data_IF_889527840282
#
_entry.id   IF_889527840282
#
_cell.length_a   1.000
_cell.length_b   1.000
_cell.length_c   1.000
_cell.angle_alpha   90.00
_cell.angle_beta   90.00
_cell.angle_gamma   90.00
#
_symmetry.space_group_name_H-M   'P 1'
#
loop_
_entity.id
_entity.type
_entity.pdbx_description
1 polymer ?
#
# COMPACT_ATOMS: atom_id res chain seq x y z
N UNK A 1 6.81 -14.45 25.68
CA UNK A 1 7.02 -13.59 25.48
C UNK A 1 7.47 -12.61 24.52
N UNK A 2 8.49 -13.30 23.36
CA UNK A 2 8.90 -12.69 22.19
C UNK A 2 8.09 -12.48 21.06
N UNK A 3 6.94 -12.61 21.06
CA UNK A 3 6.24 -12.90 19.43
C UNK A 3 4.62 -11.55 20.22
N UNK A 4 4.66 -11.13 21.16
CA UNK A 4 3.74 -9.69 21.59
C UNK A 4 4.12 -8.53 20.56
N UNK A 5 4.79 -8.67 19.97
CA UNK A 5 4.72 -7.45 19.07
C UNK A 5 4.28 -7.62 17.72
N UNK A 6 3.95 -8.81 17.33
CA UNK A 6 3.82 -9.75 15.79
C UNK A 6 2.25 -10.22 16.06
N UNK A 7 1.57 -10.55 17.14
CA UNK A 7 0.85 -11.74 17.74
C UNK A 7 -0.71 -10.29 17.06
N UNK A 8 -0.79 -9.01 17.41
CA UNK A 8 -1.66 -8.19 17.23
C UNK A 8 -2.26 -8.13 15.47
N UNK A 9 -1.45 -8.30 14.92
CA UNK A 9 -1.10 -7.99 13.54
C UNK A 9 -2.29 -9.34 12.53
N UNK A 10 -2.03 -9.99 12.84
CA UNK A 10 -2.68 -11.50 12.79
C UNK A 10 -4.41 -11.85 12.92
N UNK A 11 -5.38 -11.04 12.92
CA UNK A 11 -6.57 -11.39 12.51
C UNK A 11 -7.05 -12.67 11.90
N UNK A 12 -6.57 -12.20 10.46
CA UNK A 12 -6.72 -12.70 9.29
C UNK A 12 -5.56 -13.31 8.52
N UNK A 13 -4.68 -14.38 8.31
CA UNK A 13 -3.86 -14.73 7.01
C UNK A 13 -4.56 -15.03 5.72
N UNK A 14 -3.52 -14.70 4.75
CA UNK A 14 -4.61 -14.65 3.32
C UNK A 14 -3.46 -15.61 2.98
N UNK A 15 -3.44 -16.75 2.00
CA UNK A 15 -2.65 -17.67 1.78
C UNK A 15 -3.25 -17.70 -0.07
N UNK A 16 -2.39 -17.05 -0.92
CA UNK A 16 -2.87 -16.83 -2.23
C UNK A 16 -1.86 -17.79 -2.86
N UNK A 17 -2.57 -18.43 -4.01
CA UNK A 17 -2.06 -19.55 -5.13
C UNK A 17 -1.24 -18.70 -6.72
N UNK A 18 -0.04 -19.42 -6.52
CA UNK A 18 0.71 -18.88 -7.92
C UNK A 18 0.08 -18.32 -8.85
N UNK A 19 -1.45 -18.89 -8.99
CA UNK A 19 -2.16 -18.54 -10.20
C UNK A 19 -2.59 -16.98 -9.28
N UNK A 20 -2.80 -16.82 -8.71
CA UNK A 20 -3.25 -15.44 -7.97
C UNK A 20 -2.72 -14.42 -8.53
N UNK A 21 -2.82 -13.06 -7.61
CA UNK A 21 -2.28 -11.60 -8.49
C UNK A 21 -2.96 -10.56 -8.96
N UNK A 22 -2.46 -9.65 -9.87
CA UNK A 22 -3.53 -9.06 -10.49
C UNK A 22 -3.76 -9.37 -11.78
N UNK A 23 -4.75 -8.99 -12.04
CA UNK A 23 -5.12 -9.14 -13.71
C UNK A 23 -4.06 -9.19 -15.03
N UNK A 24 -3.53 -7.80 -14.39
CA UNK A 24 -2.16 -7.46 -15.25
C UNK A 24 -0.54 -8.09 -14.72
N UNK A 25 -0.63 -9.24 -13.87
CA UNK A 25 0.30 -10.07 -13.81
C UNK A 25 0.80 -10.57 -15.47
N UNK A 26 2.50 -10.30 -15.66
CA UNK A 26 2.75 -11.95 -16.48
C UNK A 26 2.56 -13.18 -16.57
N UNK A 27 2.30 -13.49 -17.47
CA UNK A 27 2.11 -14.87 -17.71
C UNK A 27 3.09 -15.92 -17.22
N UNK A 28 4.46 -14.92 -17.24
CA UNK A 28 5.91 -15.69 -16.58
C UNK A 28 5.51 -15.78 -15.05
N UNK A 29 4.88 -14.75 -14.39
CA UNK A 29 5.13 -14.05 -13.16
C UNK A 29 3.90 -15.10 -12.34
N UNK A 30 2.92 -15.04 -13.17
CA UNK A 30 2.07 -16.45 -12.81
C UNK A 30 2.41 -17.89 -12.79
N UNK A 31 3.60 -18.33 -13.76
CA UNK A 31 3.36 -19.60 -13.96
C UNK A 31 4.45 -20.11 -12.88
N UNK A 32 5.84 -19.34 -12.28
CA UNK A 32 7.02 -19.50 -12.01
C UNK A 32 6.91 -18.77 -10.84
N UNK A 33 6.11 -17.87 -10.00
CA UNK A 33 6.09 -16.98 -8.96
C UNK A 33 5.42 -17.46 -7.60
N UNK A 34 5.33 -19.01 -6.95
CA UNK A 34 4.66 -19.86 -6.27
C UNK A 34 4.71 -20.72 -6.28
N UNK A 35 3.48 -21.42 -5.65
CA UNK A 35 3.14 -22.35 -5.54
C UNK A 35 1.23 -22.84 -5.51
N UNK A 36 0.64 -24.29 -5.70
CA UNK A 36 -0.49 -24.36 -5.10
C UNK A 36 -1.27 -23.72 -4.56
N UNK A 37 -2.12 -22.92 -3.95
CA UNK A 37 -2.70 -22.61 -2.69
C UNK A 37 -3.14 -23.62 -1.41
N UNK A 38 -3.45 -24.89 -2.06
CA UNK A 38 -3.84 -26.03 -1.21
C UNK A 38 -2.45 -26.59 -0.29
N UNK A 39 -1.24 -26.13 -0.86
CA UNK A 39 -0.22 -26.56 -0.08
C UNK A 39 -0.21 -25.56 1.18
N UNK A 40 0.35 -24.55 0.70
CA UNK A 40 0.43 -23.10 1.39
C UNK A 40 -0.58 -23.30 2.92
N UNK A 41 -1.81 -23.40 2.29
CA UNK A 41 -3.37 -23.73 2.88
C UNK A 41 -3.04 -24.63 3.88
N UNK A 42 -3.05 -26.13 3.77
CA UNK A 42 -2.70 -27.33 4.53
C UNK A 42 -1.50 -27.07 5.69
N UNK A 43 -0.56 -26.46 5.25
CA UNK A 43 0.52 -25.77 5.85
C UNK A 43 0.43 -25.34 6.93
N UNK A 44 0.27 -24.17 6.38
CA UNK A 44 -0.60 -23.14 7.55
C UNK A 44 -1.93 -23.73 8.65
N UNK A 45 -2.53 -24.30 7.97
CA UNK A 45 -3.33 -25.20 8.91
C UNK A 45 -3.12 -26.13 9.99
N UNK A 46 -2.11 -27.09 9.80
CA UNK A 46 -1.04 -27.73 10.66
C UNK A 46 -0.43 -26.94 11.69
N UNK A 47 0.30 -26.01 10.65
CA UNK A 47 1.40 -25.41 11.49
C UNK A 47 0.34 -24.83 12.75
N UNK A 48 -0.48 -23.89 12.50
CA UNK A 48 -1.43 -23.02 13.09
C UNK A 48 -2.13 -24.11 14.76
N UNK A 49 -2.96 -24.92 13.92
CA UNK A 49 -2.95 -26.79 15.00
C UNK A 49 -2.19 -26.75 15.93
N UNK A 50 -0.94 -27.47 15.54
CA UNK A 50 0.27 -28.04 16.19
C UNK A 50 0.64 -26.85 17.16
N UNK A 51 0.80 -25.37 17.04
CA UNK A 51 1.36 -24.77 17.94
C UNK A 51 -0.07 -24.13 19.08
N UNK A 52 -1.50 -24.38 18.67
CA UNK A 52 -2.27 -24.17 19.14
C UNK A 52 -2.77 -22.72 19.38
N UNK A 53 -2.41 -22.28 18.00
CA UNK A 53 -3.05 -20.79 17.55
C UNK A 53 -3.72 -20.22 16.51
N UNK A 54 -4.26 -21.44 15.84
CA UNK A 54 -5.69 -21.64 14.77
C UNK A 54 -6.72 -21.04 15.21
N UNK A 55 -7.55 -21.37 16.78
CA UNK A 55 -8.43 -20.70 16.99
C UNK A 55 -8.31 -19.06 16.82
N UNK A 56 -6.97 -18.48 17.15
CA UNK A 56 -7.44 -16.95 17.07
C UNK A 56 -7.11 -16.28 15.80
N UNK A 57 -6.64 -17.41 14.26
CA UNK A 57 -6.74 -16.74 13.09
C UNK A 57 -7.42 -17.65 12.06
N UNK A 58 -8.26 -16.49 11.40
CA UNK A 58 -9.08 -16.55 10.39
C UNK A 58 -7.95 -17.01 9.27
N UNK A 59 -8.13 -17.93 8.76
CA UNK A 59 -7.48 -18.47 7.25
C UNK A 59 -8.69 -17.96 6.17
N UNK A 60 -7.60 -17.33 5.00
CA UNK A 60 -8.72 -16.96 4.20
C UNK A 60 -7.61 -17.69 2.82
N UNK A 61 -8.23 -17.89 1.54
CA UNK A 61 -8.02 -18.23 0.67
C UNK A 61 -7.95 -17.45 -0.44
N UNK A 62 -7.21 -17.44 -1.31
CA UNK A 62 -7.65 -17.25 -3.32
C UNK A 62 -6.83 -17.61 -4.06
N UNK A 63 -7.33 -17.73 -5.38
CA UNK A 63 -6.09 -18.11 -6.38
C UNK A 63 -7.43 -19.26 -7.35
N UNK A 64 -7.91 -18.47 -8.44
CA UNK A 64 -8.70 -19.14 -9.45
C UNK A 64 -9.35 -20.23 -9.04
N UNK A 65 -10.21 -20.05 -7.76
CA UNK A 65 -11.75 -19.98 -6.92
C UNK A 65 -12.88 -19.82 -8.22
N UNK A 66 -13.13 -21.09 -8.40
CA UNK A 66 -14.30 -20.40 -9.28
C UNK A 66 -15.69 -21.18 -9.35
N UNK A 67 -15.75 -22.69 -8.66
CA UNK A 67 -16.99 -23.26 -8.01
C UNK A 67 -17.05 -23.82 -6.93
N UNK A 68 -18.19 -24.07 -6.39
CA UNK A 68 -18.12 -24.56 -5.21
C UNK A 68 -17.69 -25.79 -4.57
N UNK A 69 -17.44 -26.56 -5.83
CA UNK A 69 -16.45 -27.93 -5.31
C UNK A 69 -15.17 -27.09 -5.30
N UNK A 70 -14.65 -26.20 -5.65
CA UNK A 70 -13.08 -24.83 -4.76
C UNK A 70 -13.65 -25.02 -3.61
N UNK A 71 -14.43 -24.08 -3.36
CA UNK A 71 -14.71 -23.66 -1.76
C UNK A 71 -14.71 -24.55 -0.90
N UNK A 72 -15.63 -26.03 -1.16
CA UNK A 72 -15.14 -26.96 -0.09
C UNK A 72 -13.80 -27.65 -0.41
N UNK A 73 -13.30 -27.69 -1.47
CA UNK A 73 -11.99 -28.57 -1.10
C UNK A 73 -11.42 -27.72 -0.14
N UNK A 74 -11.05 -26.14 -0.14
CA UNK A 74 -10.31 -25.50 0.56
C UNK A 74 -10.96 -25.07 1.99
N UNK A 75 -12.20 -25.28 2.27
CA UNK A 75 -12.81 -25.47 3.59
C UNK A 75 -11.95 -26.74 4.39
N UNK A 76 -12.05 -27.77 3.24
CA UNK A 76 -11.57 -29.06 4.14
C UNK A 76 -10.23 -28.96 4.58
N UNK A 77 -9.33 -28.40 3.64
CA UNK A 77 -7.91 -27.71 4.00
C UNK A 77 -7.27 -27.26 5.10
N UNK A 78 -8.74 -26.46 5.53
CA UNK A 78 -8.65 -24.84 6.45
C UNK A 78 -8.69 -24.10 6.53
N UNK A 79 -10.15 -23.57 5.12
CA UNK A 79 -10.12 -22.16 4.71
C UNK A 79 -11.15 -21.53 5.02
N UNK A 80 -11.91 -20.34 6.15
CA UNK A 80 -13.14 -20.14 6.22
C UNK A 80 -13.16 -18.72 5.43
N UNK A 81 -12.64 -18.04 4.58
CA UNK A 81 -13.13 -17.22 4.04
C UNK A 81 -12.25 -17.42 2.34
N UNK A 82 -12.74 -16.97 1.26
CA UNK A 82 -12.21 -17.24 -0.14
C UNK A 82 -12.70 -15.94 -0.92
N UNK A 83 -11.56 -15.61 -1.47
CA UNK A 83 -11.34 -14.40 -2.54
C UNK A 83 -11.26 -14.61 -3.62
N UNK A 84 -12.08 -14.18 -4.11
CA UNK A 84 -12.11 -14.52 -5.77
C UNK A 84 -11.88 -13.05 -6.66
N UNK A 85 -11.20 -13.06 -7.95
CA UNK A 85 -11.28 -11.74 -8.29
C UNK A 85 -11.04 -12.03 -10.19
N UNK A 86 -10.52 -13.30 -10.68
CA UNK A 86 -10.50 -13.38 -11.60
C UNK A 86 -12.03 -13.88 -12.56
N UNK A 87 -12.45 -14.58 -11.61
CA UNK A 87 -14.04 -15.28 -12.09
C UNK A 87 -15.29 -14.12 -11.87
N UNK A 88 -14.91 -13.22 -11.01
CA UNK A 88 -16.08 -11.90 -10.95
C UNK A 88 -15.41 -10.90 -12.34
N UNK A 89 -14.10 -10.75 -12.65
CA UNK A 89 -14.00 -10.47 -13.97
C UNK A 89 -14.35 -11.06 -14.78
N UNK A 90 -14.31 -12.45 -15.52
CA UNK A 90 -14.91 -13.22 -16.35
C UNK A 90 -16.22 -13.05 -16.24
N UNK A 91 -16.96 -12.82 -15.17
CA UNK A 91 -18.61 -12.90 -15.05
C UNK A 91 -19.08 -11.65 -15.78
N UNK A 92 -18.41 -10.66 -15.71
CA UNK A 92 -17.92 -9.02 -16.28
C UNK A 92 -17.72 -9.22 -17.86
N UNK A 93 -17.32 -10.55 -18.40
CA UNK A 93 -16.87 -10.19 -19.77
C UNK A 93 -15.84 -9.96 -20.15
N UNK A 94 -14.77 -10.29 -18.88
CA UNK A 94 -12.67 -10.04 -18.63
C UNK A 94 -12.32 -11.44 -20.01
N UNK A 95 -11.88 -11.04 -21.17
CA UNK A 95 -11.66 -12.57 -22.18
C UNK A 95 -10.10 -12.83 -21.54
N UNK A 96 -9.64 -12.05 -20.49
CA UNK A 96 -8.20 -12.68 -19.73
C UNK A 96 -6.73 -12.27 -20.59
N UNK A 97 -7.57 -10.99 -21.18
CA UNK A 97 -6.15 -10.70 -22.77
C UNK A 97 -4.62 -9.84 -21.65
N UNK A 98 -5.16 -9.80 -20.16
CA UNK A 98 -4.08 -9.12 -19.22
C UNK A 98 -3.31 -7.82 -20.26
N UNK A 99 -4.14 -7.15 -20.20
CA UNK A 99 -3.52 -5.37 -21.02
C UNK A 99 -4.15 -4.38 -19.98
N UNK A 100 -4.12 -5.27 -18.72
CA UNK A 100 -5.32 -4.10 -17.81
C UNK A 100 -4.14 -2.80 -17.35
N UNK A 101 -3.08 -3.14 -17.68
CA UNK A 101 -2.09 -1.85 -16.94
C UNK A 101 -1.75 -0.80 -18.24
N UNK A 102 -2.15 -1.07 -19.51
CA UNK A 102 -1.94 -0.57 -20.77
C UNK A 102 -2.96 0.27 -20.84
N UNK A 103 -4.16 0.61 -20.52
CA UNK A 103 -5.02 1.13 -20.75
C UNK A 103 -5.69 0.97 -22.13
N UNK A 104 -5.52 -0.64 -22.82
CA UNK A 104 -5.90 -0.73 -23.95
C UNK A 104 -7.13 -2.13 -23.90
N UNK A 105 -7.45 -2.22 -22.93
CA UNK A 105 -8.82 -3.03 -22.79
C UNK A 105 -9.67 -3.21 -23.34
N UNK A 106 -9.27 -4.33 -24.38
CA UNK A 106 -10.85 -4.38 -25.92
C UNK A 106 -12.38 -4.46 -25.39
N UNK A 107 -12.06 -5.41 -23.86
CA UNK A 107 -13.80 -5.16 -23.68
C UNK A 107 -13.93 -4.09 -22.83
N UNK A 108 -13.45 -3.29 -22.19
CA UNK A 108 -14.19 -1.99 -21.87
C UNK A 108 -13.54 -2.37 -20.06
N UNK A 109 -13.57 -3.93 -19.86
CA UNK A 109 -13.18 -3.80 -18.44
C UNK A 109 -12.61 -3.33 -17.36
N UNK A 110 -11.14 -2.77 -18.07
CA UNK A 110 -10.65 -2.56 -17.36
C UNK A 110 -9.66 -1.14 -18.02
N UNK A 111 -10.15 -0.34 -18.52
CA UNK A 111 -9.91 0.86 -19.27
C UNK A 111 -10.53 1.95 -19.16
N UNK A 112 -9.86 3.62 -19.06
CA UNK A 112 -10.11 5.03 -18.98
C UNK A 112 -10.43 5.64 -19.99
N UNK A 113 -10.30 4.66 -21.21
CA UNK A 113 -10.52 5.02 -22.39
C UNK A 113 -11.54 5.62 -22.93
N UNK A 114 -12.30 6.04 -23.14
CA UNK A 114 -14.10 6.52 -23.42
C UNK A 114 -14.40 5.62 -24.77
N UNK A 115 -13.59 5.27 -25.74
CA UNK A 115 -14.56 4.45 -26.88
C UNK A 115 -13.88 3.57 -26.56
N UNK A 116 -13.07 2.76 -25.61
CA UNK A 116 -13.24 1.52 -24.72
C UNK A 116 -13.97 0.93 -23.96
N UNK A 117 -14.24 2.08 -23.57
CA UNK A 117 -15.27 1.99 -22.19
C UNK A 117 -16.67 1.62 -22.94
N UNK A 118 -17.13 2.02 -24.25
CA UNK A 118 -18.15 1.81 -24.57
C UNK A 118 -18.47 0.25 -25.03
N UNK A 119 -17.14 -0.41 -25.08
CA UNK A 119 -17.34 -1.84 -25.31
C UNK A 119 -17.91 -2.83 -24.56
N UNK A 120 -18.09 -2.45 -22.96
CA UNK A 120 -17.95 -2.88 -21.59
C UNK A 120 -19.81 -3.47 -21.64
N UNK A 121 -19.87 -4.77 -21.80
CA UNK A 121 -21.13 -5.31 -21.55
C UNK A 121 -21.51 -6.05 -20.19
N UNK A 122 -20.79 -5.70 -19.22
CA UNK A 122 -20.94 -6.45 -18.30
C UNK A 122 -22.02 -5.71 -17.03
N UNK A 123 -22.74 -5.85 -15.90
CA UNK A 123 -23.85 -5.70 -15.39
C UNK A 123 -23.29 -6.12 -13.77
N UNK A 124 -24.05 -6.01 -13.20
CA UNK A 124 -23.60 -6.08 -11.48
C UNK A 124 -23.96 -7.06 -10.92
N UNK A 125 -25.69 -7.27 -11.65
CA UNK A 125 -26.42 -8.34 -11.44
C UNK A 125 -25.80 -9.64 -12.09
N UNK A 126 -25.09 -9.51 -12.68
CA UNK A 126 -24.61 -10.97 -13.42
C UNK A 126 -23.71 -11.58 -12.13
N UNK A 127 -22.84 -10.49 -11.40
CA UNK A 127 -21.85 -10.61 -10.54
C UNK A 127 -22.31 -11.84 -8.97
N UNK A 128 -23.69 -10.83 -8.89
CA UNK A 128 -24.76 -11.42 -7.81
C UNK A 128 -24.74 -12.06 -8.12
N UNK A 129 -25.53 -12.65 -9.25
CA UNK A 129 -26.30 -14.07 -9.78
C UNK A 129 -25.65 -15.30 -9.64
N UNK A 130 -24.10 -14.99 -10.14
CA UNK A 130 -23.08 -16.14 -9.89
C UNK A 130 -22.80 -16.20 -8.57
N UNK A 131 -22.33 -15.39 -7.77
CA UNK A 131 -22.21 -15.64 -6.40
C UNK A 131 -23.56 -16.39 -5.21
N UNK A 132 -24.75 -16.36 -5.95
CA UNK A 132 -25.86 -16.69 -5.44
C UNK A 132 -25.93 -18.19 -5.91
N UNK A 133 -25.62 -18.66 -7.13
CA UNK A 133 -25.49 -19.86 -7.44
C UNK A 133 -23.93 -20.75 -7.07
N UNK A 134 -23.30 -19.86 -6.62
CA UNK A 134 -22.24 -20.33 -5.94
C UNK A 134 -22.26 -21.12 -4.80
N UNK A 135 -23.02 -20.04 -4.33
CA UNK A 135 -23.20 -20.35 -2.32
C UNK A 135 -24.62 -21.78 -2.94
N UNK A 136 -25.17 -21.42 -3.42
CA UNK A 136 -25.96 -22.81 -3.63
C UNK A 136 -25.37 -24.00 -3.85
N UNK A 137 -24.71 -23.69 -4.48
CA UNK A 137 -23.81 -24.84 -5.49
C UNK A 137 -22.71 -25.92 -3.90
N UNK A 138 -22.80 -24.42 -3.27
CA UNK A 138 -21.74 -24.71 -1.96
C UNK A 138 -22.51 -25.83 -0.85
N UNK A 139 -23.56 -25.25 -0.43
CA UNK A 139 -24.88 -25.92 0.43
C UNK A 139 -25.29 -27.28 -0.13
N UNK A 140 -25.66 -27.48 -1.49
CA UNK A 140 -25.90 -28.64 -2.30
C UNK A 140 -24.67 -29.64 -1.73
N UNK A 141 -23.62 -29.53 -1.92
CA UNK A 141 -22.30 -30.14 -1.12
C UNK A 141 -22.57 -30.22 0.27
N UNK A 142 -22.45 -29.70 1.07
CA UNK A 142 -22.41 -29.68 2.03
C UNK A 142 -24.21 -30.36 2.62
N UNK A 143 -24.87 -30.70 2.06
CA UNK A 143 -26.37 -31.51 2.08
C UNK A 143 -25.80 -32.70 1.87
N UNK A 144 -25.19 -33.02 0.53
CA UNK A 144 -25.02 -34.56 0.38
C UNK A 144 -24.05 -34.94 1.37
N UNK A 145 -22.81 -34.30 1.47
CA UNK A 145 -21.84 -34.48 2.89
C UNK A 145 -22.45 -34.41 4.21
N UNK A 146 -23.84 -34.44 4.51
CA UNK A 146 -24.62 -34.38 5.79
C UNK A 146 -24.10 -33.11 6.81
N UNK A 147 -23.64 -32.01 6.03
CA UNK A 147 -23.36 -30.90 7.22
C UNK A 147 -24.38 -29.86 6.88
N UNK A 148 -24.46 -29.39 7.99
CA UNK A 148 -25.43 -27.63 7.75
C UNK A 148 -24.68 -26.46 7.83
N UNK A 149 -23.28 -26.66 8.06
CA UNK A 149 -22.86 -25.42 7.99
C UNK A 149 -21.16 -25.13 7.69
N UNK A 150 -20.96 -24.58 6.86
CA UNK A 150 -19.51 -24.70 6.53
C UNK A 150 -18.49 -24.70 7.48
N UNK A 151 -18.65 -24.09 8.69
CA UNK A 151 -17.27 -24.34 9.78
C UNK A 151 -17.30 -25.43 10.11
N UNK A 152 -18.25 -26.29 9.92
CA UNK A 152 -18.18 -28.25 10.31
C UNK A 152 -17.59 -28.87 10.01
N UNK A 153 -16.98 -28.68 8.53
CA UNK A 153 -16.13 -29.42 7.45
C UNK A 153 -14.69 -28.44 7.80
N UNK A 154 -14.25 -27.65 8.35
CA UNK A 154 -13.03 -26.84 8.31
C UNK A 154 -11.91 -27.75 8.71
N UNK A 155 -10.80 -27.49 7.74
CA UNK A 155 -10.18 -28.16 8.52
C UNK A 155 -10.09 -30.07 8.52
N UNK A 156 -11.54 -30.52 7.86
CA UNK A 156 -11.65 -31.78 8.00
C UNK A 156 -11.10 -32.65 6.94
N UNK A 157 -9.90 -32.85 6.84
CA UNK A 157 -9.06 -33.10 5.81
C UNK A 157 -9.62 -35.15 5.77
N UNK A 158 -9.85 -35.60 6.58
CA UNK A 158 -10.21 -36.69 6.78
C UNK A 158 -11.71 -37.40 6.08
N UNK A 159 -12.40 -35.80 5.26
CA UNK A 159 -13.62 -36.16 4.18
C UNK A 159 -13.02 -35.88 3.08
N UNK A 160 -11.58 -36.34 2.90
CA UNK A 160 -11.46 -36.13 0.98
C UNK A 160 -10.89 -37.63 0.47
N UNK A 161 -11.50 -38.18 -0.02
CA UNK A 161 -11.21 -39.34 -1.11
C UNK A 161 -10.30 -38.85 -1.77
N UNK A 162 -9.21 -39.46 -1.90
CA UNK A 162 -8.14 -39.92 -2.76
C UNK A 162 -8.70 -40.85 -4.15
N UNK A 163 -8.85 -40.01 -5.44
CA UNK A 163 -9.38 -40.95 -6.66
C UNK A 163 -7.88 -41.17 -7.00
N UNK A 164 -7.61 -42.68 -7.20
CA UNK A 164 -6.56 -43.18 -7.88
C UNK A 164 -6.73 -43.02 -9.01
N UNK A 165 -5.29 -42.31 -10.01
CA UNK A 165 -5.50 -41.96 -11.38
C UNK A 165 -4.89 -43.63 -11.83
N UNK A 166 -5.10 -44.26 -13.05
CA UNK A 166 -4.52 -44.79 -13.60
C UNK A 166 -2.68 -44.90 -13.88
N UNK A 167 -2.29 -46.30 -13.30
CA UNK A 167 -0.73 -46.53 -12.80
C UNK A 167 -0.25 -45.55 -14.12
N UNK A 168 -0.47 -45.32 -15.64
CA UNK A 168 0.19 -44.83 -16.46
C UNK A 168 0.18 -43.45 -16.46
N UNK A 169 -0.21 -42.74 -15.71
CA UNK A 169 -0.31 -41.30 -15.85
C UNK A 169 0.86 -40.69 -14.82
N UNK A 170 1.30 -39.84 -14.99
CA UNK A 170 2.27 -38.85 -13.48
C UNK A 170 1.43 -38.65 -12.48
N UNK A 171 0.72 -38.56 -12.61
CA UNK A 171 -0.58 -38.09 -11.04
C UNK A 171 -0.77 -39.50 -10.23
N UNK A 172 -0.59 -40.64 -10.97
CA UNK A 172 -0.49 -42.18 -9.86
C UNK A 172 0.66 -42.23 -9.08
N UNK A 173 1.82 -40.92 -8.79
CA UNK A 173 3.03 -41.15 -8.63
C UNK A 173 3.49 -39.85 -7.16
N UNK A 174 1.94 -39.00 -7.26
CA UNK A 174 1.22 -38.29 -6.39
C UNK A 174 1.40 -38.74 -5.06
N UNK A 175 1.65 -38.37 -3.82
CA UNK A 175 1.75 -38.42 -2.50
C UNK A 175 0.79 -37.41 -2.18
N UNK A 176 -0.73 -37.62 -1.12
CA UNK A 176 -1.03 -36.52 -0.98
C UNK A 176 -1.17 -36.89 0.86
N UNK A 177 -0.65 -37.78 1.51
CA UNK A 177 -0.43 -38.08 2.57
C UNK A 177 -0.05 -37.12 3.35
N UNK A 178 0.85 -35.78 3.00
CA UNK A 178 1.49 -34.65 4.23
C UNK A 178 0.31 -33.57 3.84
N UNK A 179 0.05 -33.43 2.42
CA UNK A 179 -1.12 -32.60 2.05
C UNK A 179 -2.70 -32.73 3.36
N UNK A 180 -3.11 -33.73 3.17
CA UNK A 180 -4.31 -34.51 3.87
C UNK A 180 -3.67 -34.45 5.07
N UNK A 181 -2.69 -34.37 5.84
CA UNK A 181 -2.50 -34.81 7.00
C UNK A 181 -3.27 -34.08 8.34
N UNK A 182 -4.12 -34.74 9.37
CA UNK A 182 -4.53 -33.60 10.45
C UNK A 182 -4.00 -33.99 11.22
N UNK A 183 -3.95 -32.96 12.13
CA UNK A 183 -3.05 -32.42 13.24
C UNK A 183 -3.65 -33.01 14.39
N UNK A 184 -4.04 -34.10 15.52
CA UNK A 184 -4.90 -34.40 16.33
C UNK A 184 -4.31 -34.11 17.56
N UNK A 185 -4.29 -32.96 18.01
CA UNK A 185 -4.33 -32.31 19.90
C UNK A 185 -5.25 -31.91 20.57
N UNK A 186 -5.94 -32.06 20.55
CA UNK A 186 -7.47 -31.79 20.56
C UNK A 186 -7.22 -29.77 20.67
N UNK A 187 -6.56 -29.03 19.54
CA UNK A 187 -6.62 -27.80 19.77
C UNK A 187 -7.75 -27.43 18.87
N UNK A 188 -8.31 -26.05 18.42
CA UNK A 188 -9.67 -25.82 17.51
C UNK A 188 -8.94 -25.58 16.42
N UNK A 189 -9.53 -26.55 15.17
CA UNK A 189 -8.98 -26.45 14.01
C UNK A 189 -10.41 -25.52 13.25
N UNK A 190 -10.69 -24.02 13.85
CA UNK A 190 -10.84 -23.08 12.68
C UNK A 190 -10.85 -22.20 13.91
N UNK A 191 -11.37 -20.85 13.72
CA UNK A 191 -11.45 -19.68 14.44
C UNK A 191 -12.60 -19.92 15.29
N UNK A 192 -12.07 -19.65 16.63
CA UNK A 192 -13.14 -20.01 17.54
C UNK A 192 -13.71 -18.97 18.90
N UNK A 193 -12.65 -17.65 18.72
CA UNK A 193 -12.23 -16.73 19.57
C UNK A 193 -11.64 -15.51 19.35
N UNK A 194 -12.33 -14.38 19.89
CA UNK A 194 -11.69 -13.01 19.02
C UNK A 194 -10.31 -12.96 19.79
N UNK A 195 -9.14 -12.16 19.35
CA UNK A 195 -8.57 -11.36 20.32
C UNK A 195 -8.80 -10.72 20.72
N UNK A 196 -8.47 -10.25 21.86
CA UNK A 196 -8.42 -9.32 22.53
C UNK A 196 -7.46 -8.08 22.51
N UNK A 197 -7.49 -6.81 22.07
CA UNK A 197 -6.25 -6.51 22.05
C UNK A 197 -6.15 -4.95 23.19
N UNK A 198 -5.31 -5.03 23.89
CA UNK A 198 -5.20 -3.84 25.55
C UNK A 198 -4.39 -2.83 25.16
N UNK A 199 -5.42 -1.74 24.16
CA UNK A 199 -5.06 -0.74 23.32
C UNK A 199 -4.66 0.67 24.56
N UNK A 200 -5.16 0.21 25.98
CA UNK A 200 -5.55 1.03 26.70
C UNK A 200 -4.03 1.94 27.22
N UNK A 201 -2.89 1.03 26.96
CA UNK A 201 -2.09 1.70 27.58
C UNK A 201 -1.19 2.56 26.16
N UNK A 202 -1.29 2.46 25.17
CA UNK A 202 -0.51 2.57 23.66
C UNK A 202 -0.44 4.39 24.01
N UNK A 203 0.61 5.01 23.40
CA UNK A 203 0.64 6.01 23.10
C UNK A 203 -0.35 7.50 22.65
N UNK A 204 -1.47 6.96 22.08
CA UNK A 204 -2.00 7.82 20.91
C UNK A 204 -3.52 7.81 21.99
N UNK A 205 -3.80 7.43 23.24
CA UNK A 205 -4.70 7.19 24.99
C UNK A 205 -3.92 8.74 24.99
N UNK A 206 -2.78 8.85 26.08
CA UNK A 206 -2.41 10.28 26.28
C UNK A 206 -2.20 11.43 25.19
N UNK A 207 -2.45 10.99 23.86
CA UNK A 207 -1.87 12.05 22.86
C UNK A 207 -3.39 12.37 22.62
N UNK A 208 -4.52 11.83 22.93
CA UNK A 208 -6.49 11.94 22.63
C UNK A 208 -6.71 12.99 23.41
N UNK A 209 -6.12 12.08 24.98
CA UNK A 209 -6.40 13.33 25.97
C UNK A 209 -6.17 14.37 26.28
N UNK A 210 -4.64 15.07 25.93
CA UNK A 210 -4.34 16.07 26.02
C UNK A 210 -4.98 16.80 24.51
N UNK A 211 -5.16 16.31 23.46
CA UNK A 211 -5.54 16.61 22.22
C UNK A 211 -6.92 17.29 22.16
N UNK A 212 -7.92 16.53 23.07
CA UNK A 212 -8.91 17.00 23.11
C UNK A 212 -9.63 18.12 22.92
N UNK A 213 -9.29 19.53 23.33
CA UNK A 213 -9.29 20.90 23.61
C UNK A 213 -9.40 21.12 21.80
N UNK A 214 -8.52 20.82 21.40
CA UNK A 214 -7.82 21.16 20.00
C UNK A 214 -8.83 20.57 19.10
N UNK A 215 -9.17 19.24 19.37
CA UNK A 215 -10.30 18.42 18.49
C UNK A 215 -11.47 18.81 18.86
N UNK A 216 -11.81 19.27 19.96
CA UNK A 216 -13.49 19.83 19.87
C UNK A 216 -13.94 21.11 19.72
N UNK A 217 -12.99 22.19 19.84
CA UNK A 217 -12.80 23.17 19.88
C UNK A 217 -11.69 24.25 18.97
N UNK A 218 -11.02 23.39 17.58
CA UNK A 218 -10.02 24.00 17.30
C UNK A 218 -8.91 24.72 17.83
N UNK A 219 -8.60 24.89 19.30
CA UNK A 219 -7.77 25.53 19.73
C UNK A 219 -6.62 24.87 19.55
N UNK A 220 -5.29 25.99 19.08
CA UNK A 220 -4.11 25.20 18.90
C UNK A 220 -3.01 24.74 20.03
N UNK A 221 -2.55 23.33 19.66
CA UNK A 221 -1.86 22.54 20.92
C UNK A 221 -0.49 22.19 20.67
N UNK A 222 0.68 22.55 21.45
CA UNK A 222 1.46 22.13 21.17
C UNK A 222 1.82 20.94 22.47
N UNK A 223 2.25 19.60 22.09
CA UNK A 223 2.70 18.69 22.91
C UNK A 223 4.41 17.83 22.77
N UNK A 224 5.01 17.43 23.69
CA UNK A 224 6.19 17.18 23.54
C UNK A 224 6.11 15.27 24.14
N UNK A 225 6.29 14.61 23.47
CA UNK A 225 7.08 13.45 23.67
C UNK A 225 8.17 12.62 23.38
N UNK A 226 8.78 11.86 24.50
CA UNK A 226 9.78 10.64 24.47
C UNK A 226 8.90 9.51 23.11
N UNK A 227 9.58 8.94 22.42
CA UNK A 227 9.19 7.55 21.64
C UNK A 227 9.71 7.02 21.39
N UNK A 228 9.39 5.38 21.83
CA UNK A 228 10.18 4.31 21.78
C UNK A 228 10.31 3.36 20.14
N UNK A 229 10.51 2.41 20.02
CA UNK A 229 10.30 1.69 18.75
C UNK A 229 9.10 0.50 19.14
N UNK A 230 8.84 0.67 20.51
CA UNK A 230 7.26 -0.30 20.75
C UNK A 230 5.99 0.71 20.24
N UNK A 231 6.33 1.71 20.22
CA UNK A 231 5.20 2.63 20.51
C UNK A 231 5.01 2.53 18.81
N UNK A 232 3.84 1.93 18.32
CA UNK A 232 3.27 1.74 17.35
C UNK A 232 2.18 2.51 16.55
N UNK A 233 1.74 2.83 15.42
CA UNK A 233 0.98 3.28 14.64
C UNK A 233 0.54 4.64 15.57
N UNK A 234 1.96 5.33 16.11
CA UNK A 234 1.45 6.57 16.75
C UNK A 234 0.91 8.17 16.01
N UNK A 235 -0.09 8.59 16.15
CA UNK A 235 -1.09 9.23 15.71
C UNK A 235 -2.00 8.68 15.05
N UNK A 236 -2.31 7.72 14.74
CA UNK A 236 -3.43 6.77 13.50
C UNK A 236 -4.68 6.87 14.72
N UNK A 237 -4.77 7.21 16.20
CA UNK A 237 -6.26 7.02 16.75
C UNK A 237 -6.23 8.53 16.67
N UNK A 238 -5.42 9.57 17.01
CA UNK A 238 -5.58 10.95 17.00
C UNK A 238 -6.49 11.39 15.65
N UNK A 239 -5.66 11.05 14.37
CA UNK A 239 -6.05 10.91 12.92
C UNK A 239 -7.48 10.44 12.86
N UNK A 240 -7.91 9.18 13.59
CA UNK A 240 -9.16 8.77 13.43
C UNK A 240 -10.42 9.44 13.94
N UNK A 241 -9.69 10.15 15.58
CA UNK A 241 -11.00 10.99 15.97
C UNK A 241 -11.14 12.53 14.91
N UNK A 242 -10.38 13.10 14.63
CA UNK A 242 -10.45 14.21 13.69
C UNK A 242 -11.05 14.01 12.35
N UNK A 243 -11.06 12.74 11.59
CA UNK A 243 -11.63 12.58 10.57
C UNK A 243 -12.84 12.05 11.20
N UNK A 244 -13.13 11.73 12.02
CA UNK A 244 -14.82 11.16 12.51
C UNK A 244 -15.17 12.61 13.00
N UNK A 245 -15.14 13.37 13.14
CA UNK A 245 -15.69 14.57 13.55
C UNK A 245 -15.67 15.18 12.21
N UNK A 246 -14.34 15.65 11.63
CA UNK A 246 -14.40 16.73 10.26
C UNK A 246 -13.88 16.02 8.92
N UNK A 247 -14.38 14.78 8.99
CA UNK A 247 -14.32 14.15 7.56
C UNK A 247 -12.94 14.16 7.07
N UNK A 248 -12.65 14.26 5.74
CA UNK A 248 -11.74 14.71 4.70
C UNK A 248 -11.26 16.09 4.86
N UNK A 249 -11.91 17.38 5.45
CA UNK A 249 -11.42 18.74 5.71
C UNK A 249 -10.68 18.92 7.06
N UNK A 250 -10.37 18.12 7.95
CA UNK A 250 -9.99 17.80 9.08
C UNK A 250 -9.65 19.15 10.02
N UNK A 251 -8.78 19.55 10.49
CA UNK A 251 -8.95 20.69 11.40
C UNK A 251 -7.94 21.80 10.40
N UNK A 252 -7.89 23.12 10.76
CA UNK A 252 -7.57 23.54 10.16
C UNK A 252 -5.92 23.67 10.53
N UNK A 253 -5.08 24.37 9.73
CA UNK A 253 -3.49 23.90 9.33
C UNK A 253 -3.18 24.41 11.08
N UNK A 254 -2.01 24.13 11.50
CA UNK A 254 -1.29 24.10 12.57
C UNK A 254 -2.20 24.15 14.39
N UNK A 255 -3.49 23.21 14.12
CA UNK A 255 -3.98 23.01 15.11
C UNK A 255 -3.27 22.12 16.33
N UNK A 256 -2.63 21.12 16.04
CA UNK A 256 -2.13 20.30 16.67
C UNK A 256 -0.89 19.97 16.58
N UNK A 257 0.42 20.64 17.24
CA UNK A 257 2.37 20.33 16.87
C UNK A 257 2.17 19.01 17.88
N UNK A 258 2.57 18.20 17.57
CA UNK A 258 3.30 16.87 18.29
C UNK A 258 4.84 17.18 17.75
N UNK A 259 5.73 17.29 18.71
CA UNK A 259 7.28 17.26 18.96
C UNK A 259 7.22 15.71 19.22
N UNK A 260 8.30 14.55 18.75
CA UNK A 260 8.92 13.77 19.06
C UNK A 260 10.51 13.55 19.28
N UNK A 261 10.33 12.61 20.49
CA UNK A 261 12.19 12.22 20.76
C UNK A 261 12.36 11.27 20.94
N UNK A 262 13.22 10.07 19.66
CA UNK A 262 13.92 8.85 20.41
C UNK A 262 13.54 8.33 18.75
N UNK A 263 12.93 6.85 18.90
CA UNK A 263 13.22 5.68 18.20
C UNK A 263 11.65 5.53 17.57
N UNK A 264 10.94 6.18 16.85
CA UNK A 264 9.41 5.80 16.76
C UNK A 264 9.39 4.33 16.08
N UNK A 265 8.40 3.89 16.40
CA UNK A 265 7.89 2.42 15.74
C UNK A 265 7.01 2.24 14.66
N UNK A 266 6.85 1.38 13.74
CA UNK A 266 6.29 0.82 13.09
C UNK A 266 4.94 2.45 12.64
N UNK A 267 4.43 2.38 11.42
CA UNK A 267 3.75 3.27 10.88
C UNK A 267 3.49 4.50 11.70
N UNK A 268 4.32 4.71 11.93
CA UNK A 268 4.44 6.39 12.88
C UNK A 268 4.09 7.40 11.91
N UNK A 269 2.97 8.22 12.36
CA UNK A 269 2.08 9.21 11.54
C UNK A 269 1.08 9.00 10.65
N UNK A 270 1.00 7.59 11.07
CA UNK A 270 -0.26 6.43 9.84
C UNK A 270 -1.18 7.80 9.55
N UNK A 271 -2.16 7.42 8.83
CA UNK A 271 -3.27 8.29 8.10
C UNK A 271 -3.84 9.90 8.84
N UNK A 272 -2.95 10.33 9.25
CA UNK A 272 -2.72 11.86 9.37
C UNK A 272 -3.73 12.75 8.94
N UNK A 273 -3.98 13.33 9.20
CA UNK A 273 -5.39 14.33 8.67
C UNK A 273 -4.71 15.89 8.62
N UNK A 274 -4.69 16.76 7.53
CA UNK A 274 -5.13 18.24 7.98
C UNK A 274 -5.13 18.90 9.90
N UNK A 275 -4.60 19.97 9.61
CA UNK A 275 -4.46 20.15 10.98
C UNK A 275 -3.53 19.87 11.75
N UNK A 276 -2.77 18.77 11.84
CA UNK A 276 -1.58 17.81 12.76
C UNK A 276 -0.50 18.08 12.10
N UNK A 277 0.46 17.91 12.70
CA UNK A 277 1.83 17.91 12.48
C UNK A 277 2.59 17.63 13.49
N UNK A 278 3.39 16.34 12.85
CA UNK A 278 4.66 15.36 13.55
C UNK A 278 5.92 15.99 13.42
N UNK A 279 6.70 16.35 14.38
CA UNK A 279 8.18 16.48 13.93
C UNK A 279 8.95 15.30 15.31
N UNK A 280 9.91 15.15 14.22
CA UNK A 280 10.38 13.47 14.65
C UNK A 280 12.15 14.05 14.65
N UNK A 281 12.51 14.18 16.51
CA UNK A 281 13.86 14.22 16.36
C UNK A 281 14.79 12.82 16.68
N UNK A 282 14.47 12.20 16.25
CA UNK A 282 15.71 10.86 15.86
C UNK A 282 15.03 9.94 14.58
N UNK A 283 14.85 8.78 14.79
CA UNK A 283 14.86 7.89 13.73
C UNK A 283 13.26 7.47 13.80
N UNK A 284 12.77 6.77 12.48
CA UNK A 284 11.30 5.70 12.10
C UNK A 284 11.83 4.58 11.86
N UNK A 285 10.43 3.85 11.96
CA UNK A 285 10.62 2.31 11.32
C UNK A 285 9.58 2.54 10.37
N UNK A 286 9.17 1.40 9.55
CA UNK A 286 8.66 1.34 8.60
C UNK A 286 7.85 1.79 8.32
N UNK A 287 6.79 1.98 7.25
CA UNK A 287 5.23 2.11 7.32
C UNK A 287 5.30 3.49 7.78
N UNK A 288 6.63 4.23 8.05
CA UNK A 288 6.11 5.65 8.48
C UNK A 288 5.02 6.66 7.30
N UNK A 289 4.06 7.15 7.85
CA UNK A 289 3.05 8.09 7.17
C UNK A 289 2.19 7.25 5.81
N UNK A 290 1.59 6.14 6.35
CA UNK A 290 1.25 5.18 5.17
C UNK A 290 -0.13 5.84 5.43
N UNK A 291 -0.72 5.84 4.23
CA UNK A 291 -2.06 6.22 4.23
C UNK A 291 -2.01 7.97 4.77
N UNK A 292 -1.05 8.88 5.04
CA UNK A 292 -1.27 10.33 4.97
C UNK A 292 -2.02 10.83 4.68
N UNK A 293 -3.32 11.72 5.04
CA UNK A 293 -4.42 12.41 4.18
C UNK A 293 -4.49 14.12 4.55
N UNK A 294 -3.05 14.49 4.44
CA UNK A 294 -3.36 16.07 4.64
C UNK A 294 -2.67 16.56 5.78
N UNK A 295 -1.70 15.48 7.04
CA UNK A 295 -1.24 16.06 8.06
C UNK A 295 0.56 16.57 7.36
N UNK A 296 1.48 17.01 8.69
CA UNK A 296 2.94 17.12 8.16
C UNK A 296 3.78 15.97 8.78
N UNK A 297 4.42 15.73 8.48
CA UNK A 297 5.71 15.06 9.46
C UNK A 297 6.91 15.58 8.79
N UNK A 298 7.77 16.07 10.12
CA UNK A 298 9.47 16.34 9.63
C UNK A 298 10.03 15.39 10.37
N UNK A 299 10.72 14.53 9.84
CA UNK A 299 12.10 13.48 10.43
C UNK A 299 13.36 14.45 10.34
N UNK A 300 13.90 14.21 11.68
CA UNK A 300 15.33 14.93 11.77
C UNK A 300 16.42 14.04 12.32
N UNK A 301 17.97 14.19 12.66
CA UNK A 301 18.39 13.45 13.40
C UNK A 301 18.43 14.42 14.47
N UNK A 302 19.01 13.39 15.79
CA UNK A 302 18.85 14.21 16.96
C UNK A 302 19.95 15.21 16.86
N UNK A 303 20.20 16.34 17.42
CA UNK A 303 20.59 17.36 17.40
C UNK A 303 22.40 17.20 17.97
N UNK A 304 22.69 16.67 18.74
CA UNK A 304 23.72 15.97 19.05
C UNK A 304 24.80 15.32 17.97
N UNK A 305 24.04 14.65 17.20
CA UNK A 305 24.37 13.64 15.66
C UNK A 305 25.75 14.16 15.51
N UNK A 306 26.67 13.15 15.30
CA UNK A 306 27.93 13.39 14.70
C UNK A 306 28.03 12.85 13.23
N UNK A 307 26.97 12.82 12.66
CA UNK A 307 27.25 12.44 11.14
C UNK A 307 26.93 13.09 10.69
N UNK A 308 26.70 12.59 8.64
CA UNK A 308 25.95 13.29 7.94
C UNK A 308 24.52 12.77 7.69
N UNK A 309 23.52 13.47 7.99
CA UNK A 309 22.30 13.03 7.36
C UNK A 309 21.88 12.32 6.34
N UNK A 310 22.95 12.77 4.89
CA UNK A 310 22.43 12.45 3.43
C UNK A 310 23.48 11.29 3.51
N UNK A 311 24.14 10.74 4.14
CA UNK A 311 24.72 9.16 3.99
C UNK A 311 24.24 8.36 4.81
N UNK A 312 23.22 8.95 6.00
CA UNK A 312 22.33 7.46 6.69
C UNK A 312 21.12 7.42 7.13
N UNK A 313 20.76 6.45 7.07
CA UNK A 313 19.40 5.85 6.87
C UNK A 313 18.72 6.11 7.98
N UNK A 314 17.57 6.92 8.12
CA UNK A 314 16.53 7.28 9.42
C UNK A 314 15.33 7.08 9.70
N UNK A 315 15.23 6.35 8.37
CA UNK A 315 13.24 6.04 8.28
C UNK A 315 13.59 4.46 7.92
N UNK A 316 13.29 3.81 8.00
CA UNK A 316 12.73 2.12 7.08
C UNK A 316 11.90 1.93 5.86
N UNK A 317 11.18 0.72 5.47
CA UNK A 317 11.14 0.80 4.45
C UNK A 317 9.63 1.18 3.90
N UNK A 318 8.76 1.47 2.68
CA UNK A 318 7.61 1.09 2.46
C UNK A 318 6.66 2.54 3.20
N UNK A 319 7.65 3.46 3.00
CA UNK A 319 7.31 5.10 3.60
C UNK A 319 5.96 5.72 2.51
N UNK A 320 5.36 6.76 3.44
CA UNK A 320 4.10 7.15 2.03
C UNK A 320 3.05 5.98 1.69
N UNK A 321 3.20 4.70 1.99
CA UNK A 321 2.20 3.57 1.26
C UNK A 321 0.66 3.76 0.72
N UNK A 322 -0.02 4.81 0.04
CA UNK A 322 -1.10 4.41 -0.12
C UNK A 322 -1.15 6.02 0.08
N UNK A 323 -0.57 7.17 0.58
CA UNK A 323 -0.29 8.48 0.65
C UNK A 323 -1.04 9.16 -0.30
N UNK A 324 -2.41 9.81 0.29
CA UNK A 324 -3.66 10.91 -0.34
C UNK A 324 -2.93 12.39 -0.24
N UNK A 325 -2.83 13.03 0.36
CA UNK A 325 -2.70 13.95 0.76
C UNK A 325 -1.35 14.59 1.91
N UNK A 326 -0.88 15.56 1.92
CA UNK A 326 0.14 16.20 2.96
C UNK A 326 1.01 16.39 2.74
N UNK A 327 2.26 16.54 4.02
CA UNK A 327 3.46 16.73 3.34
C UNK A 327 4.54 16.34 4.31
N UNK A 328 5.71 16.04 3.67
CA UNK A 328 7.00 14.72 4.30
C UNK A 328 8.21 15.60 4.27
N UNK A 329 8.97 15.67 5.28
CA UNK A 329 10.14 16.13 4.88
C UNK A 329 10.89 15.13 5.89
N UNK A 330 12.50 14.76 5.08
CA UNK A 330 13.00 13.54 5.82
C UNK A 330 14.47 14.31 5.59
N UNK A 331 15.42 14.16 7.07
CA UNK A 331 16.77 14.90 6.72
C UNK A 331 17.45 13.71 7.18
N UNK A 332 17.90 12.75 5.78
CA UNK A 332 18.42 11.57 5.99
C UNK A 332 18.26 10.46 4.79
N UNK A 333 18.64 9.27 4.23
CA UNK A 333 18.02 8.36 3.65
C UNK A 333 16.97 7.80 4.74
N UNK A 334 16.26 7.06 3.61
CA UNK A 334 15.40 6.21 3.53
C UNK A 334 15.05 4.60 3.15
N UNK A 335 14.56 3.35 3.51
CA UNK A 335 15.02 2.17 3.40
C UNK A 335 13.87 2.66 1.48
N UNK A 336 13.87 1.10 1.18
CA UNK A 336 12.88 0.88 0.12
C UNK A 336 11.59 0.84 -0.18
N UNK A 337 11.06 1.22 -1.49
CA UNK A 337 9.65 1.33 -1.73
C UNK A 337 9.02 2.80 -1.37
N UNK A 338 9.98 3.62 -0.91
CA UNK A 338 9.60 4.84 -0.50
C UNK A 338 8.39 5.64 -1.26
N UNK A 339 6.99 6.02 -0.66
CA UNK A 339 6.08 6.83 -1.57
C UNK A 339 5.56 5.87 -2.68
N UNK A 340 5.94 4.62 -2.63
CA UNK A 340 4.71 3.33 -3.05
C UNK A 340 3.18 3.94 -3.48
N UNK A 341 2.71 3.72 -4.48
CA UNK A 341 1.55 4.19 -4.63
C UNK A 341 0.83 5.52 -4.23
N UNK A 342 1.70 6.82 -3.47
CA UNK A 342 1.64 8.17 -3.58
C UNK A 342 0.67 8.68 -4.52
N UNK A 343 -0.38 9.30 -4.11
CA UNK A 343 -1.57 9.41 -5.08
C UNK A 343 -1.31 11.17 -4.34
N UNK A 344 -1.13 12.24 -3.79
CA UNK A 344 -1.17 13.20 -3.33
C UNK A 344 -0.46 13.62 -2.59
N UNK A 345 1.10 13.24 -1.98
CA UNK A 345 1.68 13.57 -0.75
C UNK A 345 2.74 14.69 -1.81
N UNK A 346 2.88 15.71 -1.03
CA UNK A 346 4.42 15.74 -1.05
C UNK A 346 5.75 15.35 -0.13
N UNK A 347 6.83 15.10 -0.54
CA UNK A 347 7.81 14.50 0.49
C UNK A 347 8.74 15.52 -0.58
N UNK A 348 9.79 15.63 0.58
CA UNK A 348 11.72 15.81 0.00
C UNK A 348 12.32 14.77 1.14
N UNK A 349 13.52 14.23 0.74
CA UNK A 349 14.74 12.86 1.19
C UNK A 349 15.48 13.22 0.62
N UNK A 350 16.80 13.00 1.37
CA UNK A 350 18.17 12.99 1.08
C UNK A 350 18.68 11.39 0.72
N UNK A 351 17.64 10.31 0.27
CA UNK A 351 17.94 9.84 -0.79
C UNK A 351 17.20 8.28 -0.38
N UNK A 352 17.22 7.20 -1.28
CA UNK A 352 16.06 6.30 -0.84
C UNK A 352 16.64 4.93 -2.17
N UNK A 353 15.90 3.65 -1.45
CA UNK A 353 16.55 2.43 -1.74
C UNK A 353 15.72 2.36 -3.20
N UNK A 354 15.66 0.84 -3.04
CA UNK A 354 14.93 0.25 -4.52
C UNK A 354 13.72 0.58 -4.31
N UNK A 355 13.15 0.72 -6.09
CA UNK A 355 11.35 0.88 -5.49
C UNK A 355 10.59 2.55 -5.27
N UNK A 356 11.37 3.20 -5.40
CA UNK A 356 10.77 4.23 -5.13
C UNK A 356 9.97 5.26 -6.09
N UNK A 357 8.84 5.79 -5.55
CA UNK A 357 7.55 6.19 -6.46
C UNK A 357 7.12 4.78 -7.32
N UNK A 358 6.99 3.52 -7.19
CA UNK A 358 6.56 2.24 -7.33
C UNK A 358 5.15 2.76 -7.78
N UNK A 359 4.11 2.90 -8.41
CA UNK A 359 2.53 2.42 -8.75
C UNK A 359 2.09 4.05 -8.27
N UNK A 360 3.07 5.49 -8.28
CA UNK A 360 3.03 6.17 -8.22
C UNK A 360 1.69 7.06 -8.89
N UNK A 361 0.51 7.80 -8.28
CA UNK A 361 -0.70 8.66 -9.19
C UNK A 361 -0.76 9.55 -9.24
N UNK A 362 0.01 10.28 -8.24
CA UNK A 362 -0.09 11.78 -8.25
C UNK A 362 0.65 12.51 -7.21
N UNK A 363 0.99 13.55 -6.55
CA UNK A 363 1.80 14.07 -6.01
C UNK A 363 3.47 14.62 -6.44
N UNK A 364 4.18 14.63 -5.56
CA UNK A 364 5.50 15.47 -5.71
C UNK A 364 6.66 14.71 -5.13
N UNK A 365 7.41 14.45 -5.38
CA UNK A 365 8.66 13.51 -4.43
C UNK A 365 9.81 13.99 -5.10
N UNK A 366 10.78 14.44 -4.23
CA UNK A 366 12.09 15.04 -4.47
C UNK A 366 13.35 14.45 -3.56
N UNK A 367 14.14 13.72 -4.53
CA UNK A 367 15.21 12.93 -3.94
C UNK A 367 16.51 13.74 -3.77
N UNK A 368 17.11 14.22 -3.02
CA UNK A 368 17.97 15.29 -2.98
C UNK A 368 19.84 14.00 -2.95
N UNK A 369 19.45 12.80 -3.11
CA UNK A 369 20.79 12.01 -3.10
C UNK A 369 20.75 10.71 -3.58
N UNK A 370 21.16 9.88 -3.25
CA UNK A 370 21.10 8.30 -3.99
C UNK A 370 19.55 7.83 -4.20
N UNK A 371 19.66 6.75 -5.39
CA UNK A 371 18.67 6.47 -5.73
C UNK A 371 18.71 4.70 -5.64
N UNK A 372 17.95 3.76 -5.43
CA UNK A 372 18.24 2.23 -5.46
C UNK A 372 17.59 2.01 -7.09
N UNK A 373 17.46 1.19 -7.20
CA UNK A 373 16.90 0.49 -8.78
C UNK A 373 15.15 0.12 -8.55
N UNK A 374 14.98 0.10 -10.38
CA UNK A 374 13.34 0.51 -10.60
C UNK A 374 12.54 1.09 -10.03
N UNK A 375 13.16 2.50 -9.80
CA UNK A 375 12.68 3.67 -9.45
C UNK A 375 11.43 3.92 -10.81
N UNK A 376 10.21 4.43 -9.89
CA UNK A 376 9.11 5.06 -10.94
C UNK A 376 8.68 3.84 -11.32
N UNK A 377 9.29 2.63 -11.41
CA UNK A 377 8.12 1.37 -11.91
C UNK A 377 6.80 1.32 -11.95
N UNK A 378 6.14 1.39 -13.09
CA UNK A 378 4.24 1.35 -12.50
C UNK A 378 4.08 2.78 -12.47
N UNK A 379 4.58 4.06 -12.58
CA UNK A 379 4.04 5.52 -12.44
C UNK A 379 3.61 5.94 -13.46
N UNK A 380 2.49 6.12 -12.93
CA UNK A 380 0.82 6.48 -13.77
C UNK A 380 0.77 8.18 -13.72
N UNK A 381 1.17 8.65 -12.91
CA UNK A 381 0.59 9.77 -12.82
C UNK A 381 1.48 10.68 -11.36
N UNK A 382 1.59 12.47 -11.62
CA UNK A 382 2.59 12.75 -9.91
C UNK A 382 3.98 13.38 -10.93
N UNK A 383 4.56 14.01 -10.33
CA UNK A 383 6.31 14.17 -10.41
C UNK A 383 7.32 14.23 -9.65
N UNK A 384 8.23 13.46 -10.08
CA UNK A 384 9.24 13.29 -9.58
C UNK A 384 10.62 13.83 -9.76
N UNK A 385 11.34 14.59 -8.81
CA UNK A 385 12.82 15.28 -9.08
C UNK A 385 13.77 14.67 -8.20
N UNK A 386 14.69 14.15 -9.31
CA UNK A 386 16.23 13.93 -8.43
C UNK A 386 17.30 14.19 -8.67
N UNK A 387 18.14 14.84 -7.77
CA UNK A 387 19.35 15.30 -8.05
C UNK A 387 20.28 14.17 -8.87
N UNK A 388 20.61 14.40 -9.74
CA UNK A 388 21.47 13.30 -10.42
C UNK A 388 22.68 13.58 -10.69
N UNK A 389 23.47 13.75 -9.56
CA UNK A 389 24.68 14.11 -9.31
C UNK A 389 25.83 13.08 -10.05
N UNK A 390 25.47 12.07 -10.53
CA UNK A 390 26.38 11.28 -10.76
C UNK A 390 25.95 11.30 -12.35
N UNK A 391 25.34 11.77 -12.49
CA UNK A 391 24.76 11.63 -14.17
C UNK A 391 24.35 10.00 -14.89
N UNK A 392 24.08 9.03 -14.19
CA UNK A 392 23.78 8.02 -14.35
C UNK A 392 22.38 7.54 -13.87
N UNK A 393 20.93 8.36 -12.97
CA UNK A 393 20.08 7.93 -12.53
C UNK A 393 19.11 7.48 -13.95
N UNK A 394 19.51 7.31 -15.31
CA UNK A 394 18.78 6.68 -15.64
C UNK A 394 19.03 5.06 -15.85
N UNK A 395 19.87 4.36 -15.52
CA UNK A 395 20.31 3.08 -14.99
C UNK A 395 19.81 2.56 -13.84
N UNK A 396 18.85 3.44 -13.10
CA UNK A 396 18.10 3.13 -11.77
C UNK A 396 16.57 3.47 -12.50
N UNK A 397 16.26 3.90 -13.08
CA UNK A 397 14.74 4.40 -13.17
C UNK A 397 14.32 3.49 -14.33
N UNK A 398 13.09 2.90 -14.02
CA UNK A 398 12.00 2.38 -14.76
C UNK A 398 11.70 2.85 -16.11
N UNK A 399 11.85 3.13 -17.10
CA UNK A 399 11.62 3.76 -18.03
C UNK A 399 10.35 3.19 -18.68
N UNK A 400 9.36 2.12 -18.44
CA UNK A 400 8.38 1.76 -18.99
C UNK A 400 7.21 2.57 -19.53
N UNK A 401 6.97 3.41 -18.21
CA UNK A 401 5.80 4.02 -18.22
C UNK A 401 6.30 5.76 -18.12
N UNK A 402 7.65 6.43 -17.79
CA UNK A 402 7.89 7.56 -17.69
C UNK A 402 9.20 7.91 -18.42
N UNK A 403 9.15 9.42 -18.55
CA UNK A 403 10.33 9.81 -19.61
C UNK A 403 10.71 10.88 -18.24
N UNK A 404 12.44 10.77 -18.96
CA UNK A 404 13.07 12.17 -18.31
C UNK A 404 13.15 13.00 -18.63
N UNK A 405 13.14 14.24 -18.28
CA UNK A 405 13.61 15.64 -18.79
C UNK A 405 14.98 16.38 -17.50
N UNK A 406 15.36 17.07 -17.92
CA UNK A 406 15.92 18.45 -17.57
C UNK A 406 14.32 19.69 -17.35
N UNK A 407 14.81 20.47 -15.82
CA UNK A 407 13.72 21.17 -15.38
C UNK A 407 13.65 22.70 -16.43
N UNK A 408 13.43 22.66 -17.82
CA UNK A 408 12.95 23.57 -18.43
C UNK A 408 12.06 24.92 -18.14
N UNK A 409 10.89 24.39 -17.47
CA UNK A 409 9.95 25.49 -17.59
C UNK A 409 10.21 25.98 -15.97
N UNK A 410 10.09 27.34 -15.90
CA UNK A 410 10.05 27.96 -14.81
C UNK A 410 9.35 27.82 -13.63
N UNK A 411 7.74 27.46 -13.96
CA UNK A 411 6.90 26.77 -12.85
C UNK A 411 7.14 25.62 -12.19
N UNK A 412 7.57 24.72 -12.72
CA UNK A 412 8.75 23.70 -11.94
C UNK A 412 9.56 23.69 -10.96
N UNK A 413 10.90 24.58 -11.59
CA UNK A 413 12.01 24.74 -11.12
C UNK A 413 11.50 25.67 -9.40
N UNK A 414 10.53 27.03 -9.96
CA UNK A 414 9.89 27.21 -8.76
C UNK A 414 9.14 26.51 -7.80
N UNK A 415 8.44 25.67 -8.25
CA UNK A 415 8.13 24.27 -7.43
C UNK A 415 9.14 23.73 -6.48
N UNK A 416 10.15 22.86 -7.48
CA UNK A 416 11.45 22.18 -6.60
C UNK A 416 11.67 23.23 -5.81
N UNK A 417 12.47 24.82 -6.30
CA UNK A 417 12.58 25.80 -5.15
C UNK A 417 12.22 25.47 -3.99
N UNK A 418 10.77 25.68 -3.81
CA UNK A 418 9.77 25.84 -2.82
C UNK A 418 9.83 24.22 -1.90
N UNK A 419 9.70 23.38 -2.41
CA UNK A 419 9.91 22.25 -1.71
C UNK A 419 11.32 21.64 -0.99
N UNK A 420 12.38 22.19 -1.84
CA UNK A 420 13.63 22.14 -1.03
C UNK A 420 13.30 23.23 0.04
N UNK A 421 13.02 24.08 -0.22
CA UNK A 421 13.13 25.77 1.39
C UNK A 421 12.18 25.09 2.03
N UNK A 422 10.92 24.29 2.20
CA UNK A 422 10.32 24.01 3.02
C UNK A 422 11.06 23.17 3.89
N UNK A 423 11.60 21.88 2.81
CA UNK A 423 12.41 20.82 3.77
C UNK A 423 13.16 21.29 4.98
N UNK A 424 14.58 22.49 4.06
CA UNK A 424 15.57 22.82 4.88
C UNK A 424 14.47 23.68 6.27
N UNK A 425 13.31 24.56 6.23
CA UNK A 425 12.90 24.98 7.37
C UNK A 425 12.43 24.30 8.19
N UNK A 426 11.94 22.91 7.89
CA UNK A 426 10.98 21.91 8.57
C UNK A 426 12.15 21.29 9.53
N UNK A 427 13.33 20.91 8.54
CA UNK A 427 14.50 19.84 9.24
C UNK A 427 15.70 20.54 9.46
N UNK A 428 16.25 21.14 8.88
CA UNK A 428 17.87 22.09 8.97
C UNK A 428 18.58 21.42 8.35
N UNK A 429 17.83 20.73 7.32
CA UNK A 429 19.31 20.13 6.58
C UNK A 429 20.18 20.99 5.95
N UNK A 430 21.27 20.61 5.86
CA UNK A 430 22.59 21.31 5.28
C UNK A 430 22.69 21.07 4.21
N UNK A 431 22.16 20.38 3.35
CA UNK A 431 22.33 19.53 1.78
C UNK A 431 21.26 20.66 1.06
N UNK A 432 20.02 20.66 1.76
CA UNK A 432 19.03 21.72 1.03
C UNK A 432 19.31 23.14 1.19
N UNK A 433 20.10 23.10 2.42
CA UNK A 433 20.63 24.80 2.44
C UNK A 433 21.85 25.12 1.61
N UNK A 434 22.26 24.04 1.19
CA UNK A 434 23.71 24.14 0.08
C UNK A 434 23.06 24.11 -0.96
N UNK A 435 22.17 23.57 -1.12
CA UNK A 435 21.44 23.56 -2.98
C UNK A 435 20.56 25.20 -3.04
N UNK A 436 20.30 25.48 -2.04
CA UNK A 436 19.42 26.83 -2.01
C UNK A 436 20.32 27.97 -2.03
N UNK A 437 21.75 27.77 -1.72
CA UNK A 437 22.80 28.85 -1.70
C UNK A 437 23.44 29.07 -3.37
N UNK A 438 23.04 27.56 -3.39
CA UNK A 438 24.07 28.05 -5.25
C UNK A 438 22.80 27.44 -5.76
N UNK A 439 21.49 28.12 -5.73
CA UNK A 439 20.43 27.05 -6.83
C UNK A 439 20.58 26.79 -8.21
N UNK A 440 21.56 28.33 -9.05
CA UNK A 440 21.70 28.29 -10.46
C UNK A 440 22.16 26.81 -10.94
N UNK A 441 23.32 26.60 -10.15
CA UNK A 441 23.82 25.49 -10.48
C UNK A 441 23.49 24.55 -10.04
N UNK A 442 22.45 24.10 -8.75
CA UNK A 442 22.03 22.57 -8.52
C UNK A 442 20.75 22.66 -9.62
N UNK A 443 19.93 23.35 -9.51
CA UNK A 443 18.72 23.39 -10.70
C UNK A 443 19.17 22.57 -12.20
N UNK A 444 20.18 22.67 -12.79
CA UNK A 444 20.36 22.14 -13.94
C UNK A 444 21.03 20.54 -13.74
N UNK A 445 21.45 20.50 -12.40
CA UNK A 445 21.36 18.87 -12.47
C UNK A 445 20.51 17.99 -12.03
N UNK A 446 19.30 18.74 -11.33
CA UNK A 446 17.83 18.11 -11.37
C UNK A 446 17.16 17.36 -12.50
N UNK A 447 16.58 15.86 -12.51
CA UNK A 447 15.88 15.20 -13.89
C UNK A 447 14.69 15.08 -13.31
N UNK A 448 14.08 15.22 -13.88
CA UNK A 448 12.14 15.78 -13.52
C UNK A 448 11.88 13.70 -14.60
N UNK A 449 10.95 13.46 -13.57
CA UNK A 449 10.56 11.95 -13.86
C UNK A 449 8.86 12.56 -14.18
N UNK A 450 8.44 12.21 -15.13
CA UNK A 450 7.02 12.44 -15.64
C UNK A 450 6.32 11.40 -15.93
N UNK A 451 5.24 10.56 -15.53
CA UNK A 451 4.57 9.81 -16.43
C UNK A 451 4.21 10.10 -18.16
N UNK A 452 4.49 9.77 -19.10
CA UNK A 452 4.24 9.83 -20.79
C UNK A 452 2.73 10.13 -20.48
N UNK A 453 1.93 9.33 -20.20
CA UNK A 453 0.53 9.78 -20.28
C UNK A 453 -0.27 10.74 -19.80
N UNK A 454 0.00 10.94 -18.29
CA UNK A 454 0.20 11.86 -17.44
C UNK A 454 0.76 13.40 -17.90
N UNK A 455 1.91 13.48 -18.28
CA UNK A 455 1.85 14.64 -19.50
C UNK A 455 1.60 14.89 -20.32
N UNK A 456 0.84 14.16 -21.37
CA UNK A 456 -0.18 14.30 -22.45
C UNK A 456 -1.58 15.11 -21.87
N UNK A 457 -1.85 14.29 -20.69
CA UNK A 457 -3.15 15.13 -19.90
C UNK A 457 -3.09 16.41 -19.61
N UNK A 458 -1.62 16.73 -19.36
CA UNK A 458 -1.76 18.18 -18.69
C UNK A 458 -1.35 19.29 -19.54
N UNK A 459 -0.83 18.60 -20.90
CA UNK A 459 -0.49 19.30 -22.24
C UNK A 459 -2.16 19.44 -22.72
N UNK A 460 -2.76 18.82 -22.51
CA UNK A 460 -4.67 19.06 -22.91
C UNK A 460 -5.22 19.72 -22.30
N UNK A 461 -4.85 19.85 -21.08
CA UNK A 461 -5.73 20.52 -20.20
C UNK A 461 -5.23 22.19 -20.29
N UNK A 462 -3.72 22.32 -20.29
CA UNK A 462 -3.22 23.52 -20.21
C UNK A 462 -3.64 24.40 -21.74
N UNK A 463 -3.67 23.76 -22.54
CA UNK A 463 -4.90 23.85 -24.47
C UNK A 463 -5.64 23.98 -24.26
N UNK A 464 -6.97 23.33 -23.36
CA UNK A 464 -7.89 24.05 -22.94
C UNK A 464 -8.20 25.08 -22.16
N UNK A 465 -7.49 25.37 -21.11
CA UNK A 465 -7.15 26.33 -20.21
C UNK A 465 -7.18 28.11 -21.22
N UNK A 466 -6.37 27.64 -22.15
CA UNK A 466 -5.62 28.71 -23.32
C UNK A 466 -6.83 28.90 -24.12
N UNK A 467 -7.46 27.93 -24.73
CA UNK A 467 -8.40 28.03 -25.74
C UNK A 467 -9.73 28.77 -24.70
N UNK A 468 -9.83 28.41 -23.74
CA UNK A 468 -11.41 29.23 -22.89
C UNK A 468 -10.65 30.72 -22.42
N UNK A 469 -9.35 31.39 -21.91
CA UNK A 469 -8.98 32.27 -22.17
C UNK A 469 -9.06 33.30 -23.33
N UNK A 470 -9.03 32.51 -24.52
CA UNK A 470 -8.77 33.52 -25.72
C UNK A 470 -10.53 33.41 -26.01
N UNK A 471 -11.58 32.35 -26.21
CA UNK A 471 -12.96 33.09 -25.85
C UNK A 471 -13.44 33.91 -24.91
N UNK A 472 -13.25 33.96 -23.72
CA UNK A 472 -13.38 34.88 -23.19
C UNK A 472 -12.93 36.18 -23.49
N UNK A 473 -11.80 36.63 -23.84
CA UNK A 473 -11.36 37.39 -24.49
C UNK A 473 -11.67 38.26 -25.62
N UNK A 474 -12.34 37.30 -26.73
CA UNK A 474 -13.09 37.26 -27.66
C UNK A 474 -14.54 37.89 -27.62
N UNK A 475 -14.98 37.85 -26.37
CA UNK A 475 -16.70 37.95 -25.90
C UNK A 475 -16.44 39.53 -25.20
N UNK A 476 -15.48 39.63 -24.69
CA UNK A 476 -15.41 40.82 -24.04
C UNK A 476 -15.23 42.17 -25.57
N UNK A 477 -14.69 41.78 -26.43
CA UNK A 477 -15.27 42.76 -27.41
C UNK A 477 -15.88 42.60 -28.38
#
# INVERSE_FOLDING_TARGET
ERSRGLGDVYKRQVISGAEGGTGASPASSMRYAGISPEIGLSETQQTLVLNGLRGQVKLQVDGQLKTGRDIINMALLGAEEFGFGTTALIVLGCVMMRKCHTNTCPVGVATQDPELRKHFRGHYEYVVNYFTFLAQEVREYLSEMGFTRLEDIIGRTDLIAIQQAPSEKKSSLLDFSRLLHRVDNGAAIHHVMEQKHDIAHVKDVTILAAARDAIENGKEISLEYTIANTDRSVGAMLAGAVAKKYGQAGLPEQTIHIKFKGSAGQSFGAFLTHGISFKLEGEANDYLGKGLSGGRIAVLPPVRSNFDAEKNTIAGNTLLYGATDGEVYINGRVGERFAVRNSGVKAVVEGVGDHCCEYMTGGRVVVLGETGRNFAAGMSGGVAYVWNKNHNFDYFCNMEMVELSLIEEASYRKELHELIRQHYLYTGSKLARTMLDDWNHYVDEFIQVVPIEYKRVLQEEQMRKLQQKIADVQRDY
#
